data_IF_866334906127
#
_entry.id   IF_866334906127
#
_cell.length_a   1.000
_cell.length_b   1.000
_cell.length_c   1.000
_cell.angle_alpha   90.00
_cell.angle_beta   90.00
_cell.angle_gamma   90.00
#
_symmetry.space_group_name_H-M   'P 1'
#
loop_
_entity.id
_entity.type
_entity.pdbx_description
1 polymer ?
#
# COMPACT_ATOMS: atom_id res chain seq x y z
N UNK A 1 15.56 16.36 12.13
CA UNK A 1 14.68 17.51 12.87
C UNK A 1 13.47 17.42 12.87
N UNK A 2 12.64 17.37 13.86
CA UNK A 2 11.86 16.44 14.28
C UNK A 2 10.23 17.59 13.63
N UNK A 3 9.55 17.07 12.85
CA UNK A 3 8.48 17.81 12.41
C UNK A 3 7.53 17.94 13.69
N UNK A 4 6.96 19.27 13.95
CA UNK A 4 6.49 19.89 14.79
C UNK A 4 4.58 19.70 13.90
N UNK A 5 3.60 19.23 14.85
CA UNK A 5 2.29 19.22 14.26
C UNK A 5 1.96 20.51 13.63
N UNK A 6 1.00 19.78 12.25
CA UNK A 6 0.41 21.08 11.77
C UNK A 6 1.37 22.08 10.97
N UNK A 7 2.45 21.30 10.66
CA UNK A 7 4.03 21.64 10.00
C UNK A 7 3.84 20.39 8.67
N UNK A 8 3.08 19.90 8.61
CA UNK A 8 3.47 18.40 7.53
C UNK A 8 3.57 18.94 6.06
N UNK A 9 2.13 19.63 5.82
CA UNK A 9 2.13 20.02 4.53
C UNK A 9 3.18 21.19 4.25
N UNK A 10 3.53 22.15 4.83
CA UNK A 10 4.66 23.28 4.89
C UNK A 10 5.93 22.27 4.51
N UNK A 11 6.48 21.24 5.44
CA UNK A 11 7.49 20.66 5.43
C UNK A 11 7.51 19.85 4.23
N UNK A 12 6.70 19.27 3.57
CA UNK A 12 6.60 18.00 2.61
C UNK A 12 6.50 18.82 1.36
N UNK A 13 6.01 20.77 1.37
CA UNK A 13 5.76 20.90 -0.03
C UNK A 13 4.52 21.34 -0.73
N UNK A 14 3.61 20.47 0.26
CA UNK A 14 2.01 20.31 0.04
C UNK A 14 1.10 21.73 -0.21
N UNK A 15 0.20 21.22 -0.54
CA UNK A 15 -0.80 22.63 -1.08
C UNK A 15 -1.93 22.13 -0.76
N UNK A 16 -2.10 20.41 -0.80
CA UNK A 16 -3.37 19.93 -0.38
C UNK A 16 -2.90 18.48 0.42
N UNK A 17 -3.77 18.24 1.24
CA UNK A 17 -3.87 17.84 2.12
C UNK A 17 -3.49 15.96 1.73
N UNK A 18 -3.69 15.86 0.62
CA UNK A 18 -3.77 14.57 0.01
C UNK A 18 -2.55 13.51 -0.76
N UNK A 19 -2.04 12.64 0.11
CA UNK A 19 -1.02 11.72 -0.55
C UNK A 19 -1.75 10.82 -1.04
N UNK A 20 -1.16 10.34 -2.51
CA UNK A 20 -1.57 9.19 -2.93
C UNK A 20 -0.90 7.69 -2.57
N UNK A 21 -1.70 7.32 -2.08
CA UNK A 21 -0.95 5.75 -1.45
C UNK A 21 -0.22 4.93 -2.62
N UNK A 22 1.21 4.37 -2.37
CA UNK A 22 1.86 3.78 -3.19
C UNK A 22 1.45 1.82 -2.99
N UNK A 23 0.77 2.18 -4.79
CA UNK A 23 -0.19 0.76 -5.07
C UNK A 23 0.90 0.17 -5.96
N UNK A 24 1.63 -0.66 -5.51
CA UNK A 24 2.75 -1.49 -6.14
C UNK A 24 1.69 -2.10 -7.56
N UNK A 25 1.92 -1.78 -8.54
CA UNK A 25 1.66 -2.36 -10.08
C UNK A 25 0.65 -1.51 -10.65
N UNK A 26 0.24 -0.26 -9.90
CA UNK A 26 -0.79 0.74 -10.51
C UNK A 26 -0.15 1.97 -10.06
N UNK A 27 0.46 2.62 -8.99
CA UNK A 27 1.21 4.13 -9.01
C UNK A 27 1.76 4.10 -9.70
N UNK A 28 2.28 4.49 -10.74
CA UNK A 28 3.06 4.83 -12.05
C UNK A 28 3.88 6.16 -11.95
N UNK A 29 4.70 6.52 -12.31
CA UNK A 29 5.38 7.91 -12.92
C UNK A 29 4.33 9.27 -12.94
N UNK A 30 3.30 8.65 -13.95
CA UNK A 30 2.79 9.75 -14.43
C UNK A 30 1.40 9.90 -13.48
N UNK A 31 1.18 9.07 -12.49
CA UNK A 31 -0.31 9.20 -11.25
C UNK A 31 0.86 10.06 -10.22
N UNK A 32 1.95 9.68 -9.83
CA UNK A 32 2.84 10.38 -9.03
C UNK A 32 3.42 11.66 -9.18
N UNK A 33 3.26 12.26 -10.66
CA UNK A 33 3.75 13.65 -11.45
C UNK A 33 2.40 14.44 -11.34
N UNK A 34 1.49 13.90 -11.41
CA UNK A 34 0.14 14.64 -11.76
C UNK A 34 -0.89 14.77 -9.95
N UNK A 35 -0.29 14.10 -9.12
CA UNK A 35 -0.33 13.85 -7.70
C UNK A 35 0.49 15.30 -7.15
N UNK A 36 1.46 15.01 -7.45
CA UNK A 36 2.82 16.25 -7.05
C UNK A 36 2.44 17.56 -7.62
N UNK A 37 1.67 17.92 -9.02
CA UNK A 37 1.69 18.85 -9.55
C UNK A 37 0.05 19.71 -8.97
N UNK A 38 -0.73 18.80 -8.64
CA UNK A 38 -1.77 19.13 -8.51
C UNK A 38 -1.84 19.61 -6.74
N UNK A 39 -0.48 19.36 -6.47
CA UNK A 39 -0.03 20.21 -4.46
C UNK A 39 -0.24 19.16 -3.81
N UNK A 40 -0.83 17.71 -4.13
CA UNK A 40 -0.67 16.76 -3.42
C UNK A 40 0.40 16.12 -3.11
N UNK A 41 1.01 14.90 -2.20
CA UNK A 41 2.43 14.31 -2.20
C UNK A 41 2.13 13.09 -3.10
N UNK A 42 3.04 12.35 -4.15
CA UNK A 42 3.02 11.28 -5.04
C UNK A 42 3.75 10.42 -4.19
N UNK A 43 3.62 9.45 -4.23
CA UNK A 43 4.59 8.20 -3.70
C UNK A 43 4.38 6.88 -4.92
N UNK A 44 5.96 6.80 -5.30
CA UNK A 44 6.40 5.81 -5.63
C UNK A 44 6.32 3.87 -5.13
N UNK A 45 5.44 2.98 -5.79
CA UNK A 45 5.37 1.95 -4.87
C UNK A 45 7.05 0.99 -5.35
N UNK A 46 8.13 1.08 -4.70
CA UNK A 46 9.38 0.58 -5.09
C UNK A 46 9.15 -0.94 -4.79
N UNK A 47 8.47 -1.29 -3.20
CA UNK A 47 8.53 -3.07 -3.29
C UNK A 47 8.90 -3.87 -4.03
N UNK A 48 8.02 -3.82 -5.42
CA UNK A 48 8.33 -4.80 -6.21
C UNK A 48 9.32 -4.90 -7.64
N UNK A 49 9.99 -3.79 -7.40
CA UNK A 49 10.80 -2.92 -8.37
C UNK A 49 12.19 -3.50 -7.91
N UNK A 50 12.79 -3.94 -9.28
CA UNK A 50 14.80 -3.18 -9.11
C UNK A 50 15.04 -2.42 -9.36
N UNK A 51 16.50 -1.79 -8.33
CA UNK A 51 16.86 -0.70 -8.69
C UNK A 51 17.30 0.19 -10.25
N UNK A 52 17.44 -0.70 -11.02
CA UNK A 52 17.25 -0.03 -12.53
C UNK A 52 15.93 0.25 -12.74
N UNK A 53 14.88 -0.28 -12.10
CA UNK A 53 13.46 0.18 -12.25
C UNK A 53 13.04 1.42 -11.19
N UNK A 54 13.73 1.40 -10.43
CA UNK A 54 13.68 2.83 -9.35
C UNK A 54 14.53 4.00 -9.91
N UNK A 55 15.28 3.61 -10.15
CA UNK A 55 16.46 4.21 -11.07
C UNK A 55 15.71 4.99 -12.17
N UNK A 56 14.87 4.46 -13.01
CA UNK A 56 14.45 4.57 -14.52
C UNK A 56 12.76 5.83 -13.98
N UNK A 57 12.34 5.03 -12.91
CA UNK A 57 10.56 5.83 -12.36
C UNK A 57 11.41 7.32 -11.72
N UNK A 58 12.63 7.47 -10.98
CA UNK A 58 13.24 8.97 -10.70
C UNK A 58 13.14 9.31 -11.55
N UNK A 59 14.09 9.37 -13.13
CA UNK A 59 14.58 10.02 -13.70
C UNK A 59 12.99 10.41 -15.16
N UNK A 60 12.15 9.48 -14.68
CA UNK A 60 11.40 10.02 -15.39
C UNK A 60 10.15 11.12 -14.57
N UNK A 61 10.29 11.35 -13.46
CA UNK A 61 9.71 12.01 -12.52
C UNK A 61 10.17 13.24 -12.50
N UNK A 62 11.46 12.82 -12.29
CA UNK A 62 12.39 14.59 -12.03
C UNK A 62 12.73 15.47 -13.20
N UNK A 63 12.23 14.08 -14.39
CA UNK A 63 12.34 14.80 -15.90
C UNK A 63 10.97 16.02 -16.11
N UNK A 64 10.35 16.32 -15.42
CA UNK A 64 8.77 16.26 -15.12
C UNK A 64 8.14 17.43 -14.38
N UNK A 65 8.88 17.31 -12.93
CA UNK A 65 8.08 17.71 -12.21
C UNK A 65 9.81 18.34 -11.57
N UNK A 66 9.50 19.35 -10.80
CA UNK A 66 10.79 19.81 -9.57
C UNK A 66 9.83 19.98 -8.17
N UNK A 67 8.41 19.15 -8.13
CA UNK A 67 7.69 18.92 -6.61
C UNK A 67 8.36 17.82 -6.06
N UNK A 68 8.21 17.71 -4.56
CA UNK A 68 9.00 16.57 -3.89
C UNK A 68 7.65 14.98 -4.04
N UNK A 69 8.73 14.07 -3.59
CA UNK A 69 7.78 13.00 -4.12
C UNK A 69 8.64 12.03 -3.31
N UNK A 70 7.54 10.96 -2.85
CA UNK A 70 8.12 9.82 -2.24
C UNK A 70 8.32 8.61 -2.93
N UNK A 71 8.84 8.06 -2.00
CA UNK A 71 9.35 6.50 -2.49
C UNK A 71 8.78 5.51 -0.82
N UNK A 72 8.05 4.20 -1.76
CA UNK A 72 7.21 3.29 -0.61
C UNK A 72 8.21 1.77 -0.71
N UNK A 73 8.75 1.44 0.50
CA UNK A 73 9.17 -0.12 0.35
C UNK A 73 8.27 -0.86 1.37
N UNK A 74 8.60 -2.40 1.52
CA UNK A 74 8.62 -3.08 2.14
C UNK A 74 9.27 -3.24 3.19
N UNK A 75 9.10 -3.54 4.31
CA UNK A 75 10.10 -3.99 5.91
C UNK A 75 9.73 -4.73 6.28
N UNK A 76 9.34 -5.78 5.77
CA UNK A 76 9.05 -7.04 6.25
C UNK A 76 10.49 -8.32 6.91
N UNK A 77 10.51 -9.08 7.69
CA UNK A 77 11.40 -9.97 7.79
C UNK A 77 11.99 -10.94 6.61
N UNK A 78 12.65 -11.51 6.31
CA UNK A 78 13.13 -12.45 5.55
C UNK A 78 11.53 -13.41 5.72
N UNK A 79 11.23 -14.03 4.75
CA UNK A 79 10.25 -15.15 5.05
C UNK A 79 10.87 -16.18 5.85
N UNK A 80 10.01 -16.81 7.01
CA UNK A 80 10.37 -18.08 7.07
C UNK A 80 9.67 -19.16 6.47
N UNK A 81 10.42 -20.31 6.06
CA UNK A 81 9.51 -21.07 5.23
C UNK A 81 9.17 -21.98 6.17
N UNK A 82 7.78 -22.82 5.37
CA UNK A 82 7.04 -23.85 6.12
C UNK A 82 6.83 -24.68 5.56
N UNK A 83 7.44 -25.91 5.05
CA UNK A 83 7.54 -26.99 4.17
C UNK A 83 6.27 -27.47 3.94
N UNK A 84 5.44 -27.35 5.30
CA UNK A 84 4.02 -28.18 5.33
C UNK A 84 2.90 -27.56 4.74
N UNK A 85 2.97 -26.18 5.24
CA UNK A 85 1.93 -25.08 4.50
C UNK A 85 2.21 -24.76 3.18
N UNK A 86 3.56 -24.81 2.68
CA UNK A 86 3.70 -24.99 1.34
C UNK A 86 2.83 -25.77 0.37
N UNK A 87 3.17 -27.09 0.72
CA UNK A 87 2.72 -28.54 0.15
C UNK A 87 1.42 -27.90 0.36
N UNK A 88 0.92 -27.81 1.72
CA UNK A 88 -0.86 -27.74 1.53
C UNK A 88 -1.38 -27.03 0.78
N UNK A 89 -0.97 -25.74 0.58
CA UNK A 89 -1.14 -24.98 -0.42
C UNK A 89 -0.74 -25.29 -1.61
N UNK A 90 -0.32 -25.85 -2.00
CA UNK A 90 0.05 -26.35 -3.61
C UNK A 90 -0.78 -27.48 -3.65
N UNK A 91 -1.59 -28.15 -2.94
CA UNK A 91 -2.56 -29.11 -2.96
C UNK A 91 -3.43 -28.46 -3.24
N UNK A 92 -3.95 -27.43 -2.17
CA UNK A 92 -5.02 -26.48 -2.49
C UNK A 92 -5.07 -25.76 -3.88
N UNK A 93 -4.19 -25.70 -4.30
CA UNK A 93 -4.36 -24.60 -5.39
C UNK A 93 -4.18 -25.62 -7.06
N UNK A 94 -3.86 -26.97 -6.49
CA UNK A 94 -3.96 -28.10 -7.77
C UNK A 94 -5.11 -28.15 -8.96
N UNK A 95 -6.39 -27.92 -8.00
CA UNK A 95 -7.74 -27.92 -8.87
C UNK A 95 -7.76 -27.09 -9.82
N UNK A 96 -7.24 -25.84 -9.49
CA UNK A 96 -7.49 -24.53 -10.65
C UNK A 96 -5.82 -24.22 -11.93
N UNK A 97 -4.84 -25.48 -11.39
CA UNK A 97 -4.02 -25.67 -12.28
C UNK A 97 -4.58 -26.89 -13.42
N UNK A 98 -5.13 -27.60 -12.98
CA UNK A 98 -5.89 -28.44 -13.71
C UNK A 98 -7.54 -27.89 -14.54
N UNK A 99 -8.10 -27.12 -14.00
CA UNK A 99 -9.01 -26.66 -14.77
C UNK A 99 -8.41 -25.70 -16.01
N UNK A 100 -7.50 -24.90 -15.70
CA UNK A 100 -6.61 -24.20 -16.46
C UNK A 100 -5.51 -24.24 -17.60
N UNK A 101 -5.50 -26.11 -17.35
CA UNK A 101 -4.11 -26.85 -18.25
C UNK A 101 -3.35 -26.06 -18.12
N UNK A 102 -2.61 -25.43 -16.71
CA UNK A 102 -1.88 -24.98 -16.72
C UNK A 102 -0.83 -25.90 -16.63
N UNK A 103 0.63 -25.93 -16.12
CA UNK A 103 1.62 -27.02 -15.46
C UNK A 103 2.21 -26.81 -13.99
N UNK A 104 1.51 -27.78 -13.53
CA UNK A 104 2.29 -27.70 -12.06
C UNK A 104 3.87 -27.64 -11.71
N UNK A 105 4.79 -28.06 -12.58
CA UNK A 105 5.92 -27.39 -13.06
C UNK A 105 6.03 -25.71 -12.56
N UNK A 106 5.19 -25.17 -13.52
CA UNK A 106 5.23 -23.75 -13.69
C UNK A 106 4.90 -23.12 -11.96
N UNK A 107 4.93 -24.06 -10.68
CA UNK A 107 4.90 -23.35 -9.82
C UNK A 107 6.44 -23.56 -9.28
N UNK A 108 6.76 -22.49 -9.53
CA UNK A 108 8.09 -22.11 -9.34
C UNK A 108 8.50 -22.40 -7.75
N UNK A 109 9.79 -22.83 -7.85
CA UNK A 109 10.32 -22.71 -6.63
C UNK A 109 10.76 -21.41 -6.02
N UNK A 110 10.30 -21.27 -4.55
CA UNK A 110 9.99 -19.85 -4.29
C UNK A 110 11.05 -19.49 -3.89
N UNK A 111 11.46 -18.29 -4.57
CA UNK A 111 12.53 -17.49 -4.39
C UNK A 111 11.72 -16.20 -3.81
N UNK A 112 11.87 -15.35 -2.92
CA UNK A 112 10.73 -14.38 -2.76
C UNK A 112 10.60 -13.08 -3.68
N UNK A 113 9.30 -13.21 -4.18
CA UNK A 113 9.21 -12.31 -5.17
C UNK A 113 9.09 -11.23 -4.76
N UNK A 114 9.17 -10.74 -3.45
CA UNK A 114 9.21 -9.17 -2.88
C UNK A 114 10.27 -9.61 -1.81
N UNK A 115 11.32 -8.26 -2.11
CA UNK A 115 12.45 -8.27 -1.08
C UNK A 115 12.24 -7.06 0.26
N UNK A 116 12.49 -7.62 1.47
CA UNK A 116 12.36 -6.50 2.54
C UNK A 116 13.43 -5.24 2.08
N UNK A 117 13.15 -4.13 2.81
CA UNK A 117 14.21 -3.65 2.48
C UNK A 117 15.43 -3.77 2.52
N UNK A 118 16.50 -3.53 2.36
CA UNK A 118 17.99 -3.74 2.49
C UNK A 118 19.20 -3.08 1.64
N UNK A 119 20.19 -3.70 1.69
CA UNK A 119 21.21 -2.17 1.22
C UNK A 119 21.41 -2.20 -0.11
N UNK A 120 20.35 -2.71 -1.07
CA UNK A 120 20.54 -2.54 -1.93
C UNK A 120 19.36 -1.24 -2.57
N UNK A 121 18.02 -1.25 -1.43
CA UNK A 121 17.12 -0.73 -1.53
C UNK A 121 17.93 0.67 -1.27
N UNK A 122 18.74 0.98 0.29
CA UNK A 122 18.91 1.81 1.08
C UNK A 122 20.12 2.55 0.50
N UNK A 123 20.83 1.54 -0.83
CA UNK A 123 21.68 2.19 -1.65
C UNK A 123 21.30 3.42 -2.68
N UNK A 124 20.13 2.55 -3.13
CA UNK A 124 19.20 3.62 -4.25
C UNK A 124 18.86 5.16 -3.32
N UNK A 125 18.21 4.51 -1.92
CA UNK A 125 17.29 5.76 -1.68
C UNK A 125 18.86 6.66 -1.38
N UNK A 126 20.19 6.51 -1.07
CA UNK A 126 20.75 7.38 -0.77
C UNK A 126 21.41 8.07 -2.04
N UNK A 127 21.67 7.52 -3.26
CA UNK A 127 21.43 8.30 -4.43
C UNK A 127 20.73 9.20 -4.55
N UNK A 128 19.06 8.50 -4.71
CA UNK A 128 17.70 9.19 -5.13
C UNK A 128 17.35 10.46 -4.61
N UNK A 129 17.83 10.17 -3.11
CA UNK A 129 17.60 11.26 -2.10
C UNK A 129 16.20 11.88 -2.43
N UNK A 130 15.39 11.00 -2.07
CA UNK A 130 13.71 11.33 -2.06
C UNK A 130 13.02 11.89 -1.16
N UNK A 131 12.17 13.19 -0.73
CA UNK A 131 11.46 13.70 0.22
C UNK A 131 11.34 13.18 1.30
N UNK A 132 10.40 11.89 0.82
CA UNK A 132 9.95 10.88 1.84
C UNK A 132 10.26 9.59 1.56
N UNK A 133 10.50 8.75 2.39
CA UNK A 133 10.44 7.53 2.32
C UNK A 133 9.97 7.20 3.62
N UNK A 134 8.88 6.14 2.48
CA UNK A 134 7.72 5.84 3.61
C UNK A 134 7.54 3.92 3.54
N UNK A 135 7.50 2.87 4.58
CA UNK A 135 7.39 1.89 5.24
C UNK A 135 6.27 1.59 5.23
N UNK A 136 5.99 -0.01 4.61
CA UNK A 136 5.10 -0.84 4.85
C UNK A 136 5.58 -2.21 5.88
N UNK A 137 4.68 -2.39 6.90
CA UNK A 137 5.22 -3.74 7.79
C UNK A 137 6.25 -3.33 8.56
N UNK A 138 6.49 -2.19 9.62
CA UNK A 138 7.43 -1.56 10.46
C UNK A 138 8.16 -0.82 9.46
N UNK A 139 9.37 -0.86 10.36
CA UNK A 139 10.79 0.08 9.81
C UNK A 139 11.83 -1.10 9.79
N UNK A 140 13.04 -0.56 8.86
CA UNK A 140 13.80 -0.95 8.55
C UNK A 140 14.99 -1.19 10.08
N UNK A 141 16.06 -2.34 9.58
CA UNK A 141 17.20 -1.86 11.14
C UNK A 141 17.52 -0.74 10.77
N UNK A 142 17.93 -0.47 12.45
CA UNK A 142 18.14 0.99 12.91
C UNK A 142 19.56 1.66 12.00
N UNK A 143 20.21 0.57 11.29
CA UNK A 143 21.57 1.55 11.05
C UNK A 143 21.10 1.48 9.34
N UNK A 144 20.59 0.87 8.29
CA UNK A 144 19.59 1.19 7.43
C UNK A 144 18.36 2.17 7.53
N UNK A 145 17.67 2.43 8.79
CA UNK A 145 16.97 3.75 9.02
C UNK A 145 17.74 4.79 9.17
N UNK A 146 18.98 5.13 9.73
CA UNK A 146 19.62 6.08 9.75
C UNK A 146 20.57 6.81 8.77
N UNK A 147 20.79 5.62 7.90
CA UNK A 147 21.09 6.00 6.58
C UNK A 147 19.81 6.55 5.69
N UNK A 148 18.84 6.31 5.56
CA UNK A 148 17.78 6.63 4.69
C UNK A 148 17.16 8.24 5.35
N UNK A 149 17.46 8.40 6.56
CA UNK A 149 17.43 9.86 7.38
C UNK A 149 18.54 10.42 6.83
N UNK A 150 20.13 10.06 6.93
CA UNK A 150 21.08 11.20 6.21
C UNK A 150 21.00 11.31 5.21
N UNK A 151 20.10 10.67 4.31
CA UNK A 151 20.12 11.01 2.58
C UNK A 151 19.28 12.12 2.42
N UNK A 152 19.05 12.87 4.03
CA UNK A 152 17.51 13.73 3.82
C UNK A 152 16.36 13.78 4.04
N UNK A 153 16.16 11.79 3.73
CA UNK A 153 14.44 11.41 3.28
C UNK A 153 13.64 11.81 4.88
N UNK A 154 12.57 12.64 4.86
CA UNK A 154 11.61 12.12 5.92
C UNK A 154 11.15 10.86 5.67
N UNK A 155 10.64 10.18 6.95
CA UNK A 155 10.21 8.37 7.25
C UNK A 155 8.49 8.57 7.32
N UNK A 156 8.49 7.88 6.43
CA UNK A 156 6.60 7.87 7.16
C UNK A 156 6.65 5.92 7.26
N UNK A 157 5.86 5.68 8.21
CA UNK A 157 5.45 4.30 8.19
C UNK A 157 3.96 3.88 8.57
N UNK A 158 3.12 3.29 8.40
CA UNK A 158 2.19 2.34 8.83
C UNK A 158 2.02 1.88 10.33
N UNK A 159 0.98 2.12 10.91
CA UNK A 159 0.31 1.37 12.50
C UNK A 159 -1.20 0.92 11.68
N UNK A 160 -1.23 0.49 12.45
CA UNK A 160 -2.78 -0.21 12.45
C UNK A 160 -3.62 -0.65 13.77
N UNK A 161 -2.47 -0.27 14.89
CA UNK A 161 -2.62 0.25 16.56
C UNK A 161 -1.89 1.04 16.95
N UNK A 162 -2.32 1.29 18.10
CA UNK A 162 -1.66 2.68 18.94
C UNK A 162 -0.56 2.37 19.84
N UNK A 163 -0.69 0.96 19.92
CA UNK A 163 0.56 0.58 20.22
C UNK A 163 2.12 0.84 19.09
N UNK A 164 1.53 0.18 17.96
CA UNK A 164 2.53 0.22 16.71
C UNK A 164 2.70 1.57 16.14
N UNK A 165 1.75 2.54 16.63
CA UNK A 165 2.15 4.26 16.48
C UNK A 165 3.35 4.78 17.30
N UNK A 166 3.02 4.05 18.84
CA UNK A 166 3.58 4.60 20.02
C UNK A 166 5.63 3.98 19.45
N UNK A 167 5.05 2.71 18.77
CA UNK A 167 6.48 2.08 18.56
C UNK A 167 7.60 2.75 17.76
N UNK A 168 6.63 3.42 16.66
CA UNK A 168 7.35 3.65 15.70
C UNK A 168 7.77 4.94 16.26
N UNK A 169 6.89 5.68 17.06
CA UNK A 169 7.61 7.18 17.48
C UNK A 169 8.81 6.94 17.95
N UNK A 170 9.02 6.01 19.22
CA UNK A 170 10.00 5.65 19.93
C UNK A 170 11.30 5.35 18.83
N UNK A 171 11.10 4.65 17.92
CA UNK A 171 12.34 3.99 16.85
C UNK A 171 12.47 4.97 15.66
N UNK A 172 12.13 6.47 15.33
CA UNK A 172 12.84 7.35 14.50
C UNK A 172 11.30 7.61 13.66
N UNK A 173 10.59 6.58 13.78
CA UNK A 173 9.84 7.63 12.09
C UNK A 173 8.86 8.84 12.04
N UNK A 174 9.15 9.77 11.60
CA UNK A 174 8.52 11.20 11.49
C UNK A 174 7.25 11.31 11.26
N UNK A 175 6.42 10.71 10.80
CA UNK A 175 5.39 10.76 10.53
C UNK A 175 4.59 9.07 10.40
N UNK A 176 3.27 9.38 11.44
CA UNK A 176 2.51 7.74 11.39
C UNK A 176 1.47 7.81 10.56
N UNK A 177 1.42 6.77 9.46
CA UNK A 177 -0.10 6.68 8.87
C UNK A 177 -0.77 5.77 9.38
N UNK A 178 -1.98 6.23 9.86
CA UNK A 178 -3.33 5.53 10.93
C UNK A 178 -3.78 4.67 9.30
N UNK A 179 -3.68 3.52 9.27
CA UNK A 179 -4.29 2.08 8.56
C UNK A 179 -5.28 2.08 9.10
N UNK A 180 -6.69 2.80 9.00
CA UNK A 180 -7.81 1.91 9.68
C UNK A 180 -8.10 0.56 9.03
N UNK A 181 -8.89 -0.20 9.10
CA UNK A 181 -9.57 -1.61 8.74
C UNK A 181 -9.96 -1.62 7.47
N UNK A 182 -10.91 -0.64 7.05
CA UNK A 182 -11.39 -0.12 5.81
C UNK A 182 -10.31 0.02 4.75
N UNK A 183 -8.95 0.14 4.83
CA UNK A 183 -8.11 0.25 3.90
C UNK A 183 -7.64 -0.59 2.92
N UNK A 184 -7.62 -0.73 1.39
CA UNK A 184 -7.42 -1.89 0.50
C UNK A 184 -5.83 -2.32 0.76
N UNK A 185 -5.65 -3.68 0.22
CA UNK A 185 -4.18 -3.98 -0.23
C UNK A 185 -3.97 -4.35 1.45
N UNK A 186 -2.52 -4.74 1.31
CA UNK A 186 -2.36 -5.62 2.96
C UNK A 186 -2.42 -4.39 4.15
N UNK A 187 -2.38 -5.16 5.13
CA UNK A 187 -2.76 -4.96 6.49
C UNK A 187 -0.94 -4.47 6.80
N UNK A 188 -0.95 -3.54 7.24
CA UNK A 188 0.43 -2.64 7.56
C UNK A 188 0.83 -3.17 9.13
N UNK A 189 0.49 -3.99 9.82
CA UNK A 189 0.30 -4.53 11.38
C UNK A 189 1.70 -4.87 10.87
N UNK A 190 2.82 -5.20 12.53
CA UNK A 190 3.82 -5.86 12.32
C UNK A 190 4.59 -6.19 13.44
N UNK A 191 3.76 -5.53 14.69
CA UNK A 191 3.79 -6.09 16.30
C UNK A 191 3.12 -7.59 16.50
N UNK A 192 3.73 -8.06 17.24
CA UNK A 192 3.18 -9.63 17.63
C UNK A 192 1.65 -9.51 18.13
N UNK A 193 0.65 -10.01 17.82
CA UNK A 193 -1.05 -9.83 18.23
C UNK A 193 -1.72 -8.29 17.83
N UNK A 194 -1.17 -7.81 16.81
CA UNK A 194 -1.43 -6.71 16.49
C UNK A 194 -2.98 -7.09 16.01
N UNK A 195 -2.89 -8.47 14.81
CA UNK A 195 -3.73 -8.83 14.13
C UNK A 195 -5.21 -8.57 14.81
N UNK A 196 -5.70 -9.29 15.88
CA UNK A 196 -6.82 -9.24 16.67
C UNK A 196 -6.94 -7.72 17.16
N UNK A 197 -6.04 -7.01 17.19
CA UNK A 197 -6.38 -5.55 17.62
C UNK A 197 -6.60 -4.20 16.98
N UNK A 198 -6.31 -4.76 15.69
CA UNK A 198 -6.81 -3.61 14.73
C UNK A 198 -8.01 -3.13 14.92
N UNK A 199 -8.28 -1.80 14.15
CA UNK A 199 -9.27 -1.01 14.71
C UNK A 199 -9.62 -0.03 12.84
N UNK A 200 -11.18 0.44 13.08
CA UNK A 200 -11.48 0.94 12.15
C UNK A 200 -10.95 2.46 11.80
N UNK A 201 -10.29 2.97 11.06
CA UNK A 201 -10.22 4.36 10.94
C UNK A 201 -10.84 5.44 11.55
N UNK A 202 -12.15 5.83 11.99
CA UNK A 202 -12.46 6.53 12.68
C UNK A 202 -12.36 6.55 14.19
N UNK A 203 -12.43 5.36 15.05
CA UNK A 203 -11.62 4.83 16.37
C UNK A 203 -9.87 5.19 16.02
N UNK A 204 -8.88 4.67 14.86
CA UNK A 204 -7.91 4.63 15.27
C UNK A 204 -7.51 5.85 14.94
N UNK A 205 -7.65 7.05 14.22
CA UNK A 205 -6.90 7.94 13.62
C UNK A 205 -6.97 9.15 15.71
N UNK A 206 -7.81 9.60 15.73
CA UNK A 206 -7.98 10.15 16.88
C UNK A 206 -7.27 9.41 18.14
N UNK A 207 -7.22 8.11 18.23
CA UNK A 207 -6.50 7.58 19.73
C UNK A 207 -4.93 7.48 19.20
N UNK A 208 -4.88 7.83 17.96
CA UNK A 208 -3.67 7.98 17.35
C UNK A 208 -2.66 9.46 17.73
N UNK A 209 -3.10 10.03 17.61
CA UNK A 209 -3.48 11.76 17.72
C UNK A 209 -3.21 11.57 18.99
N UNK A 210 -4.24 11.02 19.88
CA UNK A 210 -3.64 11.67 21.46
C UNK A 210 -2.04 10.60 22.14
N UNK A 211 -1.99 9.60 20.98
CA UNK A 211 -0.54 9.06 22.03
C UNK A 211 0.75 9.40 21.64
N UNK A 212 0.61 9.82 20.37
CA UNK A 212 2.00 10.58 19.77
C UNK A 212 2.16 11.31 19.24
N UNK A 213 3.63 12.02 19.54
CA UNK A 213 3.72 13.53 19.30
C UNK A 213 3.62 13.95 17.72
N UNK A 214 4.11 13.14 17.32
CA UNK A 214 4.28 12.67 15.59
C UNK A 214 3.32 13.42 14.46
N UNK A 215 2.92 14.12 13.55
CA UNK A 215 2.51 14.34 12.73
C UNK A 215 1.54 12.53 12.07
N UNK A 216 0.13 12.75 12.53
CA UNK A 216 -0.41 11.40 11.77
C UNK A 216 -1.48 11.71 10.63
N UNK A 217 -0.99 10.74 9.57
CA UNK A 217 -1.70 10.32 8.09
C UNK A 217 -2.79 9.49 7.87
N UNK A 218 -4.17 10.13 7.88
CA UNK A 218 -5.06 8.48 7.91
C UNK A 218 -5.20 8.26 6.65
N UNK A 219 -5.38 6.64 7.16
CA UNK A 219 -5.64 5.69 5.85
C UNK A 219 -6.61 5.00 5.59
N UNK A 220 -7.35 4.75 4.91
CA UNK A 220 -8.43 3.75 4.95
C UNK A 220 -10.37 3.96 5.15
N UNK A 221 -10.67 3.66 4.19
CA UNK A 221 -11.94 4.57 3.43
C UNK A 221 -12.16 5.54 3.42
N UNK A 222 -11.00 6.83 2.97
CA UNK A 222 -11.52 7.94 2.74
C UNK A 222 -11.36 8.18 0.62
N UNK A 223 -12.63 8.22 0.67
CA UNK A 223 -13.07 8.06 -1.05
C UNK A 223 -13.10 9.73 -1.36
N UNK A 224 -14.02 10.59 -0.72
CA UNK A 224 -14.00 11.81 -1.01
C UNK A 224 -13.64 12.46 0.14
N UNK A 225 -14.47 14.12 -0.57
CA UNK A 225 -13.89 15.36 0.67
C UNK A 225 -14.83 15.38 2.08
N UNK A 226 -15.68 14.31 2.13
CA UNK A 226 -16.44 14.11 3.09
C UNK A 226 -15.33 13.03 4.62
N UNK A 227 -14.89 12.18 3.30
CA UNK A 227 -14.00 11.24 4.36
C UNK A 227 -12.62 12.21 4.96
N UNK A 228 -12.50 13.46 3.81
CA UNK A 228 -11.11 14.15 4.00
C UNK A 228 -11.21 14.98 5.35
N UNK A 229 -12.34 15.91 4.95
CA UNK A 229 -13.09 16.36 6.37
C UNK A 229 -13.07 15.92 7.76
N UNK A 230 -13.60 14.88 7.52
CA UNK A 230 -13.77 13.81 9.32
C UNK A 230 -12.37 13.16 9.52
N UNK A 231 -11.26 12.80 8.67
CA UNK A 231 -10.08 12.42 8.84
C UNK A 231 -9.62 13.78 9.66
N UNK A 232 -9.64 14.63 8.73
CA UNK A 232 -8.84 16.18 9.10
C UNK A 232 -9.11 16.70 10.27
N UNK A 233 -10.62 17.00 11.14
CA UNK A 233 -11.79 16.72 12.43
C UNK A 233 -11.20 15.88 13.20
N UNK A 234 -10.62 14.58 12.89
CA UNK A 234 -9.68 13.72 13.92
C UNK A 234 -9.26 14.02 14.34
N UNK A 235 -7.88 15.05 14.17
CA UNK A 235 -6.55 15.33 14.12
C UNK A 235 -5.57 14.73 13.40
N UNK A 236 -6.12 14.12 11.98
CA UNK A 236 -5.05 13.96 11.38
C UNK A 236 -4.94 15.27 10.46
N UNK A 237 -3.47 15.43 9.99
CA UNK A 237 -2.92 16.75 9.09
C UNK A 237 -2.68 16.40 7.56
N UNK A 238 -3.09 14.76 7.45
CA UNK A 238 -2.98 14.41 5.86
C UNK A 238 -4.06 13.23 5.55
N UNK A 239 -4.73 13.08 4.79
CA UNK A 239 -4.87 11.46 4.65
C UNK A 239 -3.82 11.26 3.23
N UNK A 240 -3.85 10.07 3.30
CA UNK A 240 -3.48 8.98 2.28
C UNK A 240 -4.71 7.92 1.75
N UNK A 241 -4.79 8.10 0.27
CA UNK A 241 -5.83 7.87 -0.34
C UNK A 241 -5.85 6.54 -1.54
N UNK A 242 -5.60 5.37 -1.53
CA UNK A 242 -5.42 4.47 -2.67
C UNK A 242 -6.60 4.34 -3.46
N UNK A 243 -7.41 3.54 -3.06
CA UNK A 243 -8.82 2.98 -3.80
C UNK A 243 -9.46 3.69 -5.09
N UNK A 244 -9.55 5.06 -4.58
CA UNK A 244 -9.71 6.26 -5.26
C UNK A 244 -9.59 6.53 -6.52
N UNK A 245 -7.62 6.73 -6.57
CA UNK A 245 -6.96 6.59 -7.28
C UNK A 245 -6.66 5.66 -8.36
N UNK A 246 -7.26 4.35 -8.23
CA UNK A 246 -7.24 2.81 -8.93
C UNK A 246 -8.23 3.41 -10.14
N UNK A 247 -9.02 4.36 -9.77
CA UNK A 247 -10.24 4.65 -11.28
C UNK A 247 -9.52 6.08 -11.56
N UNK A 248 -8.44 6.71 -11.95
CA UNK A 248 -7.83 7.86 -12.28
C UNK A 248 -7.16 7.08 -13.78
N UNK A 249 -6.74 8.47 -14.68
CA UNK A 249 -6.45 7.75 -16.28
C UNK A 249 -4.91 7.31 -16.19
N UNK A 250 -4.61 7.74 -15.36
CA UNK A 250 -2.96 7.36 -14.74
C UNK A 250 -2.94 5.96 -14.09
N UNK A 251 -3.93 5.60 -13.84
CA UNK A 251 -3.80 3.66 -13.10
C UNK A 251 -3.75 3.32 -14.44
N UNK A 252 -2.72 2.55 -15.01
CA UNK A 252 -2.84 1.67 -16.09
C UNK A 252 -3.34 0.17 -15.69
N UNK A 253 -4.86 0.16 -15.45
CA UNK A 253 -5.26 -0.91 -14.83
C UNK A 253 -5.76 -2.12 -16.16
N UNK A 254 -5.32 -3.57 -15.70
CA UNK A 254 -5.66 -4.89 -16.26
C UNK A 254 -7.41 -4.65 -16.88
N UNK A 255 -8.17 -4.46 -17.88
CA UNK A 255 -9.82 -4.79 -17.83
C UNK A 255 -10.73 -5.43 -16.93
N UNK A 256 -10.09 -6.81 -16.80
CA UNK A 256 -10.34 -7.27 -15.45
C UNK A 256 -10.61 -6.80 -14.27
N UNK A 257 -9.56 -6.22 -13.68
CA UNK A 257 -9.47 -5.52 -12.35
C UNK A 257 -10.29 -4.27 -12.61
N UNK A 258 -10.48 -3.25 -13.68
CA UNK A 258 -11.28 -2.15 -13.94
C UNK A 258 -12.60 -2.66 -13.59
N UNK A 259 -12.80 -3.96 -13.98
CA UNK A 259 -14.46 -4.09 -14.16
C UNK A 259 -14.88 -4.17 -12.87
N UNK A 260 -14.02 -5.22 -12.37
CA UNK A 260 -14.39 -5.98 -11.07
C UNK A 260 -14.35 -4.51 -9.88
N UNK A 261 -13.30 -4.01 -10.07
CA UNK A 261 -13.52 -2.60 -9.48
C UNK A 261 -14.56 -1.75 -9.46
N UNK A 262 -15.36 -1.10 -10.39
CA UNK A 262 -16.34 -0.58 -10.50
C UNK A 262 -17.73 -1.24 -10.88
N UNK A 263 -17.41 -2.30 -10.74
CA UNK A 263 -19.13 -3.15 -10.37
C UNK A 263 -19.40 -3.32 -8.85
N UNK A 264 -18.12 -2.85 -7.91
CA UNK A 264 -18.25 -3.78 -6.77
C UNK A 264 -18.31 -2.10 -5.36
N UNK A 265 -18.71 -2.77 -4.39
CA UNK A 265 -19.09 -1.89 -3.59
C UNK A 265 -18.00 -1.79 -2.11
N UNK A 266 -18.42 -1.11 -1.16
CA UNK A 266 -17.78 -1.67 -0.17
C UNK A 266 -17.86 -2.92 0.75
N UNK A 267 -19.28 -3.06 0.35
CA UNK A 267 -19.47 -4.12 1.03
C UNK A 267 -19.10 -5.55 0.34
N UNK A 268 -18.60 -5.36 -0.70
CA UNK A 268 -18.10 -6.50 -1.26
C UNK A 268 -16.83 -6.97 -1.20
N UNK A 269 -15.97 -6.33 -0.45
CA UNK A 269 -14.35 -6.19 0.08
C UNK A 269 -14.41 -7.50 1.28
N UNK A 270 -13.92 -8.02 1.27
CA UNK A 270 -13.38 -9.27 2.24
C UNK A 270 -11.57 -9.14 2.36
N UNK A 271 -11.58 -9.05 3.53
CA UNK A 271 -9.83 -9.59 4.40
C UNK A 271 -9.61 -10.91 3.76
N UNK A 272 -8.36 -11.15 3.24
CA UNK A 272 -7.82 -12.75 3.24
C UNK A 272 -6.49 -12.51 3.25
N UNK A 273 -5.67 -13.65 3.68
CA UNK A 273 -4.24 -13.81 3.27
C UNK A 273 -3.98 -14.78 1.87
N UNK A 274 -4.78 -15.27 1.37
CA UNK A 274 -4.55 -16.16 0.25
C UNK A 274 -3.85 -15.82 -0.66
N UNK A 275 -4.05 -14.48 -1.27
CA UNK A 275 -3.11 -14.19 -2.20
C UNK A 275 -1.73 -14.25 -1.79
N UNK A 276 -1.66 -13.95 -0.88
CA UNK A 276 -0.05 -13.43 -0.76
C UNK A 276 0.78 -14.22 0.83
N UNK A 277 -0.43 -14.74 1.85
CA UNK A 277 0.14 -15.59 3.27
C UNK A 277 0.34 -14.10 4.38
N UNK A 278 -0.09 -13.03 4.07
CA UNK A 278 -0.56 -11.94 4.70
C UNK A 278 -1.73 -11.37 4.23
N UNK A 279 -2.54 -11.04 5.39
CA UNK A 279 -3.62 -10.02 5.19
C UNK A 279 -4.33 -9.17 4.23
N UNK A 280 -4.50 -8.69 3.28
CA UNK A 280 -4.95 -8.31 2.36
C UNK A 280 -6.30 -8.04 2.09
N UNK A 281 -6.94 -6.85 2.07
CA UNK A 281 -8.04 -6.37 1.66
C UNK A 281 -8.51 -6.28 0.06
N UNK A 282 -9.32 -7.06 -0.51
CA UNK A 282 -9.88 -7.28 -1.93
C UNK A 282 -11.32 -7.32 -2.02
N UNK A 283 -11.43 -7.08 -2.74
CA UNK A 283 -13.26 -7.61 -3.73
C UNK A 283 -13.00 -8.90 -4.29
N UNK A 284 -14.10 -9.16 -2.99
CA UNK A 284 -14.91 -10.56 -3.07
C UNK A 284 -14.56 -11.47 -4.40
N UNK A 285 -13.77 -12.61 -5.00
CA UNK A 285 -13.94 -12.89 -5.53
C UNK A 285 -13.94 -14.70 -5.83
N UNK A 286 -14.06 -15.74 -6.83
CA UNK A 286 -13.94 -16.88 -6.98
C UNK A 286 -13.39 -17.49 -5.99
N UNK A 287 -11.57 -17.09 -5.69
CA UNK A 287 -10.88 -17.51 -5.32
C UNK A 287 -10.66 -17.65 -3.77
N UNK A 288 -11.47 -16.07 -3.44
CA UNK A 288 -11.32 -15.52 -2.02
C UNK A 288 -12.86 -16.65 -0.99
N UNK A 289 -13.75 -16.96 -2.37
CA UNK A 289 -14.98 -17.68 -1.38
C UNK A 289 -14.72 -18.91 -1.51
N UNK A 290 -13.48 -19.66 -2.49
CA UNK A 290 -13.76 -20.95 -2.35
C UNK A 290 -12.09 -21.50 -1.65
N UNK A 291 -11.18 -20.63 -1.26
CA UNK A 291 -10.15 -20.95 -0.48
C UNK A 291 -10.02 -19.90 0.92
N UNK A 292 -11.28 -19.48 1.05
CA UNK A 292 -11.55 -18.56 2.45
C UNK A 292 -11.61 -19.42 3.79
N UNK A 293 -11.99 -20.49 3.37
CA UNK A 293 -11.81 -21.21 4.64
C UNK A 293 -10.21 -22.36 5.31
N UNK A 294 -9.57 -22.20 4.09
CA UNK A 294 -8.57 -22.61 4.13
C UNK A 294 -7.16 -21.87 4.40
N UNK A 295 -7.48 -20.81 5.17
CA UNK A 295 -6.55 -19.94 5.70
C UNK A 295 -5.00 -20.19 6.34
N UNK A 296 -5.88 -21.31 7.19
CA UNK A 296 -4.45 -21.90 7.98
C UNK A 296 -3.34 -22.70 7.37
N UNK A 297 -3.89 -22.94 5.93
CA UNK A 297 -2.79 -23.89 4.81
C UNK A 297 -1.74 -22.84 3.88
N UNK A 298 -2.32 -21.34 4.00
CA UNK A 298 -1.50 -20.67 3.42
C UNK A 298 -0.08 -20.57 3.68
N UNK A 299 0.55 -20.52 2.61
CA UNK A 299 1.90 -20.92 2.45
C UNK A 299 2.41 -19.03 3.08
N UNK A 300 3.41 -19.15 4.09
CA UNK A 300 3.99 -17.61 4.74
C UNK A 300 4.19 -16.92 3.32
N UNK A 301 4.44 -15.07 4.17
CA UNK A 301 4.37 -14.13 2.93
C UNK A 301 5.47 -13.94 2.92
N UNK A 302 6.14 -13.31 1.51
CA UNK A 302 5.34 -13.71 0.64
C UNK A 302 5.49 -14.51 -0.68
N UNK A 303 6.03 -15.94 0.06
CA UNK A 303 6.11 -17.00 -0.55
C UNK A 303 4.25 -17.61 -1.25
N UNK A 304 3.41 -17.61 -1.05
CA UNK A 304 2.41 -17.62 -1.00
C UNK A 304 1.83 -16.66 -2.82
N UNK A 305 2.40 -15.78 -2.82
CA UNK A 305 2.51 -15.27 -3.72
C UNK A 305 3.22 -15.24 -5.16
N UNK A 306 4.17 -16.12 -5.09
CA UNK A 306 4.93 -17.35 -5.99
C UNK A 306 4.05 -18.52 -6.63
N UNK A 307 3.24 -18.71 -5.55
CA UNK A 307 2.57 -20.41 -5.72
C UNK A 307 1.29 -19.99 -6.65
N UNK A 308 0.78 -18.62 -6.29
CA UNK A 308 -0.30 -18.11 -7.48
C UNK A 308 0.19 -17.53 -8.72
N UNK A 309 1.01 -16.92 -8.72
CA UNK A 309 1.29 -16.22 -9.88
C UNK A 309 1.03 -16.47 -11.54
N UNK A 310 1.33 -18.23 -11.54
CA UNK A 310 0.80 -18.77 -12.99
C UNK A 310 -0.73 -18.29 -13.57
N UNK A 311 -1.75 -18.30 -12.15
CA UNK A 311 -3.27 -18.09 -11.83
C UNK A 311 -3.55 -16.40 -12.04
N UNK A 312 -2.61 -15.68 -11.53
CA UNK A 312 -2.59 -14.65 -11.65
C UNK A 312 -2.53 -14.04 -13.00
N UNK A 313 -1.42 -14.63 -13.66
CA UNK A 313 -0.91 -14.19 -15.21
C UNK A 313 -2.15 -14.57 -16.17
N UNK A 314 -2.53 -15.93 -16.41
CA UNK A 314 -4.06 -16.35 -16.64
C UNK A 314 -4.74 -15.77 -16.54
N UNK A 315 -5.38 -15.28 -15.86
CA UNK A 315 -6.67 -14.36 -15.19
C UNK A 315 -6.28 -12.74 -16.07
N UNK A 316 -4.46 -12.34 -15.87
CA UNK A 316 -4.54 -11.66 -17.02
C UNK A 316 -4.83 -11.48 -18.09
N UNK A 317 -4.65 -12.41 -18.58
CA UNK A 317 -4.54 -12.81 -19.95
C UNK A 317 -5.76 -13.34 -20.77
N UNK A 318 -6.85 -13.73 -19.88
CA UNK A 318 -8.21 -13.95 -20.36
C UNK A 318 -9.15 -12.59 -20.23
N UNK A 319 -8.62 -11.94 -19.48
CA UNK A 319 -9.27 -10.37 -18.63
C UNK A 319 -9.87 -10.87 -17.60
N UNK A 320 -9.77 -11.85 -16.58
CA UNK A 320 -10.59 -12.51 -15.67
C UNK A 320 -9.94 -11.60 -14.48
N UNK A 321 -11.09 -11.81 -13.37
CA UNK A 321 -10.42 -11.12 -12.29
C UNK A 321 -10.91 -12.45 -11.09
N UNK A 322 -11.22 -13.68 -11.49
CA UNK A 322 -11.58 -14.32 -10.78
C UNK A 322 -10.65 -15.05 -9.66
N UNK A 323 -9.17 -15.31 -10.27
CA UNK A 323 -8.05 -15.79 -10.25
C UNK A 323 -7.30 -14.76 -9.09
N UNK A 324 -7.17 -13.23 -9.77
CA UNK A 324 -6.18 -12.55 -9.01
C UNK A 324 -6.59 -11.44 -7.81
N UNK A 325 -5.73 -10.99 -7.74
CA UNK A 325 -6.27 -9.91 -6.43
C UNK A 325 -7.17 -8.77 -6.83
N UNK A 326 -8.22 -8.24 -6.67
CA UNK A 326 -8.35 -6.98 -7.03
C UNK A 326 -8.29 -5.98 -5.43
N UNK A 327 -7.37 -5.45 -5.18
CA UNK A 327 -7.29 -5.14 -4.02
C UNK A 327 -7.92 -3.43 -4.15
N UNK A 328 -9.24 -3.78 -3.42
CA UNK A 328 -9.89 -2.50 -2.56
C UNK A 328 -10.49 -2.09 -1.24
N UNK A 329 -10.32 -1.05 -0.90
CA UNK A 329 -11.21 -0.40 0.69
C UNK A 329 -12.36 -0.72 0.63
N UNK A 330 -13.01 -0.35 1.69
CA UNK A 330 -14.18 -0.44 1.65
C UNK A 330 -15.06 1.23 1.49
N UNK A 331 -14.31 1.86 1.01
CA UNK A 331 -14.59 3.11 0.57
C UNK A 331 -14.41 3.15 -1.51
N UNK A 332 -14.72 1.92 -1.99
CA UNK A 332 -14.78 1.93 -3.29
C UNK A 332 -16.10 3.20 -3.85
N UNK A 333 -15.70 3.71 -4.62
CA UNK A 333 -16.59 4.57 -5.22
C UNK A 333 -16.39 4.97 -7.02
N UNK A 334 -17.10 4.26 -7.94
CA UNK A 334 -16.73 4.38 -9.11
C UNK A 334 -16.90 5.59 -9.44
N UNK A 335 -15.65 6.50 -9.14
CA UNK A 335 -15.13 7.92 -10.11
C UNK A 335 -15.24 7.11 -11.70
N UNK A 336 -15.95 8.26 -12.07
CA UNK A 336 -15.58 8.21 -13.58
C UNK A 336 -14.65 8.62 -14.53
N UNK A 337 -14.31 8.35 -15.39
CA UNK A 337 -12.87 8.46 -15.69
C UNK A 337 -12.32 10.13 -15.54
N UNK A 338 -11.30 10.48 -14.63
CA UNK A 338 -10.61 11.57 -13.99
C UNK A 338 -9.48 11.46 -13.99
N UNK A 339 -8.63 12.22 -14.33
CA UNK A 339 -6.94 12.41 -14.11
C UNK A 339 -6.91 12.06 -12.61
N UNK A 340 -5.59 12.07 -12.10
CA UNK A 340 -5.33 12.05 -10.78
C UNK A 340 -5.29 13.73 -9.64
N UNK A 341 -4.99 14.47 -11.12
CA UNK A 341 -4.83 15.99 -10.83
C UNK A 341 -6.13 15.99 -10.35
N UNK A 342 -7.13 15.86 -11.00
CA UNK A 342 -8.61 16.04 -11.11
C UNK A 342 -9.26 15.42 -9.56
N UNK A 343 -8.89 14.13 -9.31
CA UNK A 343 -9.11 14.29 -7.93
C UNK A 343 -8.49 13.95 -6.51
N UNK A 344 -7.63 15.15 -6.73
CA UNK A 344 -6.62 15.77 -5.65
C UNK A 344 -7.40 17.39 -5.73
N UNK A 345 -8.18 17.42 -7.04
CA UNK A 345 -8.72 19.06 -6.17
C UNK A 345 -9.86 18.65 -5.99
N UNK A 346 -10.96 17.57 -6.18
CA UNK A 346 -12.41 17.32 -5.69
C UNK A 346 -11.78 16.88 -4.21
N UNK A 347 -10.72 16.30 -3.41
CA UNK A 347 -10.22 16.20 -2.20
C UNK A 347 -9.39 17.42 -1.46
N UNK A 348 -9.45 18.36 -2.44
CA UNK A 348 -9.16 18.90 -1.69
C UNK A 348 -9.83 19.91 -0.75
N UNK A 349 -9.66 20.46 0.49
CA UNK A 349 -10.74 21.43 1.14
C UNK A 349 -10.51 23.19 0.84
N UNK A 350 -11.22 23.33 0.02
CA UNK A 350 -11.30 24.68 -0.41
C UNK A 350 -11.26 25.85 0.99
N UNK A 351 -11.78 25.67 1.77
CA UNK A 351 -11.23 26.59 3.02
C UNK A 351 -11.95 25.72 4.50
N UNK A 352 -11.17 25.52 5.05
CA UNK A 352 -11.42 25.15 6.60
C UNK A 352 -11.40 26.84 7.35
N UNK A 353 -13.25 27.08 7.65
CA UNK A 353 -13.62 27.83 8.54
C UNK A 353 -13.71 27.47 10.12
#
# INVERSE_FOLDING_TARGET
MAIERGQLLSVLGMASPVIQAPMAGFAFPDMVIAVCEAGGLGIVAAAPHSMEEIERDNGAIRSRTNRPFGINFFSHAAPVRDAVAERAWRQRLQPYFEELQLDAEDIALPTSPVEGFGEAQCSAVERIRPRVVSFHFGLPDADLLMRVKKAGALVMASATTVTEAVWLEAHGCDVVIAQGMEAGGHRGHFLAGSESRQRGTFTLVPQIVDAIRLPVVAAGGIGDIRGVRAALALGAEAVQVGTAFLCCTEASMRPGYLRALQQSTGEDTVMTSAFSGRPARVVANRFTRELGMHENEVANFPLAMNLIAPLVRDAAQSGSSDLAPVWAGQGIRPYGPITASQLVGRLTPVEWA
#
